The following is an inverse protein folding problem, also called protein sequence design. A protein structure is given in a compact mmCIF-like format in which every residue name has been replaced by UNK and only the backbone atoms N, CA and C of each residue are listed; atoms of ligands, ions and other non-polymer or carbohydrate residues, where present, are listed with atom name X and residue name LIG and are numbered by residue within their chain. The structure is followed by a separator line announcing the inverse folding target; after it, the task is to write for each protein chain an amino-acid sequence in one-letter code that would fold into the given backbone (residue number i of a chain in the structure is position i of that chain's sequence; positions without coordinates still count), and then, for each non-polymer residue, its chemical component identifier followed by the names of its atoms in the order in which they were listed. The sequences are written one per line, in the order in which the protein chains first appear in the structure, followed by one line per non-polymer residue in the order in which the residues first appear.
data_IF_441304117623
#
_entry.id   IF_441304117623
#
_cell.length_a   1.000
_cell.length_b   1.000
_cell.length_c   1.000
_cell.angle_alpha   90.00
_cell.angle_beta   90.00
_cell.angle_gamma   90.00
#
_symmetry.space_group_name_H-M   'P 1'
#
loop_
_entity.id
_entity.type
_entity.pdbx_description
1 polymer ?
#
# COMPACT_ATOMS: atom_id res chain seq x y z
N UNK A 1 14.66 17.75 -21.40
CA UNK A 1 15.07 16.07 -21.01
C UNK A 1 13.77 16.26 -21.38
N UNK A 2 13.53 14.56 -22.22
CA UNK A 2 12.04 14.01 -22.13
C UNK A 2 11.82 13.35 -21.64
N UNK A 3 10.83 14.01 -21.08
CA UNK A 3 9.98 13.73 -19.45
C UNK A 3 8.61 12.82 -20.21
N UNK A 4 9.40 11.87 -20.62
CA UNK A 4 7.62 10.92 -21.01
C UNK A 4 7.07 10.45 -20.19
N UNK A 5 6.16 10.90 -19.91
CA UNK A 5 5.09 9.72 -19.13
C UNK A 5 5.08 8.58 -19.47
N UNK A 6 5.33 7.54 -17.86
CA UNK A 6 5.58 6.62 -18.29
C UNK A 6 4.03 5.70 -18.32
N UNK A 7 3.66 5.77 -19.61
CA UNK A 7 2.64 5.62 -19.71
C UNK A 7 2.18 3.75 -19.34
N UNK A 8 3.57 3.06 -20.15
CA UNK A 8 3.29 1.68 -19.69
C UNK A 8 3.45 1.15 -18.34
N UNK A 9 4.39 2.11 -17.17
CA UNK A 9 3.87 1.65 -15.76
C UNK A 9 2.61 2.26 -15.14
N UNK A 10 2.06 3.06 -15.72
CA UNK A 10 0.95 3.29 -15.03
C UNK A 10 0.13 2.38 -15.94
N UNK A 11 -0.08 2.47 -16.54
CA UNK A 11 -1.26 0.93 -17.26
C UNK A 11 -1.04 -0.57 -16.43
N UNK A 12 0.56 -0.84 -16.07
CA UNK A 12 0.29 -2.42 -15.19
C UNK A 12 0.13 -1.84 -13.93
N UNK A 13 -0.21 -0.84 -13.46
CA UNK A 13 -0.29 -0.29 -12.00
C UNK A 13 -2.05 -0.18 -12.37
N UNK A 14 -2.67 0.03 -12.90
CA UNK A 14 -3.86 0.23 -13.83
C UNK A 14 -4.75 -1.18 -13.80
N UNK A 15 -3.80 -1.79 -14.24
CA UNK A 15 -4.65 -3.12 -14.59
C UNK A 15 -4.27 -4.12 -13.38
N UNK A 16 -3.36 -4.02 -12.41
CA UNK A 16 -3.28 -3.98 -11.32
C UNK A 16 -4.54 -4.08 -10.20
N UNK A 17 -5.22 -3.11 -10.25
CA UNK A 17 -6.26 -2.23 -9.60
C UNK A 17 -7.13 -2.54 -10.26
N UNK A 18 -7.76 -3.07 -11.46
CA UNK A 18 -8.52 -3.93 -11.93
C UNK A 18 -8.76 -5.03 -11.62
N UNK A 19 -7.77 -5.72 -11.39
CA UNK A 19 -7.57 -7.06 -10.73
C UNK A 19 -8.61 -7.44 -9.34
N UNK A 20 -7.71 -6.14 -8.54
CA UNK A 20 -8.66 -6.25 -7.03
C UNK A 20 -10.11 -6.21 -7.44
N UNK A 21 -10.19 -5.27 -8.33
CA UNK A 21 -12.20 -4.32 -8.19
C UNK A 21 -12.88 -5.84 -8.75
N UNK A 22 -12.45 -6.33 -9.97
CA UNK A 22 -12.70 -7.63 -10.31
C UNK A 22 -13.27 -8.34 -9.29
N UNK A 23 -11.83 -9.11 -8.37
CA UNK A 23 -11.91 -10.22 -7.28
C UNK A 23 -13.20 -9.66 -6.26
N UNK A 24 -13.43 -8.87 -5.70
CA UNK A 24 -14.09 -7.57 -4.95
C UNK A 24 -15.44 -8.05 -5.36
N UNK A 25 -15.95 -8.11 -6.82
CA UNK A 25 -16.84 -8.01 -7.17
C UNK A 25 -17.82 -9.46 -7.65
N UNK A 26 -16.42 -10.49 -6.95
CA UNK A 26 -16.80 -12.04 -7.75
C UNK A 26 -17.19 -12.03 -9.04
N UNK A 27 -16.13 -11.65 -9.72
CA UNK A 27 -16.59 -12.02 -11.56
C UNK A 27 -15.90 -12.90 -11.65
N UNK A 28 -16.67 -13.97 -12.36
CA UNK A 28 -16.11 -15.20 -12.99
C UNK A 28 -14.60 -15.51 -13.55
N UNK A 29 -14.12 -15.74 -13.10
CA UNK A 29 -12.21 -15.88 -13.54
C UNK A 29 -11.45 -14.81 -13.00
N UNK A 30 -11.63 -14.65 -12.25
CA UNK A 30 -10.70 -13.39 -11.59
C UNK A 30 -10.59 -13.84 -9.54
N UNK A 31 -11.00 -14.93 -9.53
CA UNK A 31 -10.45 -15.58 -8.02
C UNK A 31 -8.93 -15.09 -7.57
N UNK A 32 -8.25 -15.00 -8.60
CA UNK A 32 -6.95 -15.04 -7.72
C UNK A 32 -6.78 -12.78 -7.89
N UNK A 33 -7.57 -12.05 -7.91
CA UNK A 33 -7.06 -10.83 -8.16
C UNK A 33 -6.51 -10.36 -7.10
N UNK A 34 -6.33 -10.76 -5.95
CA UNK A 34 -5.61 -10.48 -4.76
C UNK A 34 -4.24 -10.68 -5.39
N UNK A 35 -3.73 -11.14 -6.16
CA UNK A 35 -2.16 -10.78 -6.34
C UNK A 35 -2.40 -9.51 -7.12
N UNK A 36 -3.16 -8.85 -7.61
CA UNK A 36 -2.58 -7.76 -7.76
C UNK A 36 -2.52 -6.67 -6.46
N UNK A 37 -2.72 -6.72 -5.66
CA UNK A 37 -2.05 -5.91 -4.69
C UNK A 37 -0.65 -5.67 -4.81
N UNK A 38 0.01 -7.09 -4.82
CA UNK A 38 1.08 -7.28 -4.42
C UNK A 38 2.38 -6.38 -5.54
N UNK A 39 1.50 -7.01 -6.95
CA UNK A 39 2.14 -6.38 -8.46
C UNK A 39 2.12 -4.61 -7.94
N UNK A 40 1.04 -4.20 -7.56
CA UNK A 40 0.66 -2.93 -7.39
C UNK A 40 1.80 -1.99 -6.73
N UNK A 41 2.07 -2.84 -5.09
CA UNK A 41 3.34 -2.47 -4.58
C UNK A 41 4.76 -2.30 -5.15
N UNK A 42 4.64 -3.57 -5.67
CA UNK A 42 6.27 -4.11 -6.01
C UNK A 42 6.34 -3.03 -7.60
N UNK A 43 5.47 -2.85 -8.22
CA UNK A 43 5.72 -1.38 -9.35
C UNK A 43 5.69 -0.23 -8.24
N UNK A 44 5.00 0.27 -7.49
CA UNK A 44 4.82 1.54 -7.01
C UNK A 44 6.66 1.34 -6.09
N UNK A 45 6.88 0.47 -5.33
CA UNK A 45 8.51 0.64 -4.88
C UNK A 45 9.07 0.72 -5.81
N UNK A 46 9.41 -0.24 -6.95
CA UNK A 46 10.61 0.36 -7.91
C UNK A 46 10.70 1.35 -8.48
N UNK A 47 9.27 2.28 -8.79
CA UNK A 47 9.00 3.48 -9.33
C UNK A 47 9.98 4.40 -8.55
N UNK A 48 9.49 4.47 -6.91
CA UNK A 48 9.90 5.40 -5.82
C UNK A 48 11.17 5.01 -5.49
N UNK A 49 11.71 3.91 -5.60
CA UNK A 49 13.31 3.90 -5.58
C UNK A 49 13.77 4.03 -6.84
N UNK A 50 13.58 3.92 -7.57
CA UNK A 50 14.44 4.26 -9.24
C UNK A 50 14.13 6.36 -8.85
N UNK A 51 13.16 6.67 -8.74
CA UNK A 51 13.30 8.27 -8.46
C UNK A 51 13.91 8.57 -7.61
N UNK A 52 13.70 7.84 -6.73
CA UNK A 52 15.00 8.45 -5.14
C UNK A 52 16.87 8.13 -5.51
N UNK A 53 16.89 7.08 -5.74
CA UNK A 53 18.20 7.15 -6.00
C UNK A 53 19.06 7.34 -7.10
N UNK A 54 18.02 7.32 -8.60
CA UNK A 54 18.90 7.93 -9.68
C UNK A 54 18.79 9.94 -9.66
N UNK A 55 17.90 10.91 -8.44
CA UNK A 55 18.02 11.81 -7.60
C UNK A 55 19.50 12.00 -6.63
N UNK A 56 19.58 10.68 -6.18
CA UNK A 56 20.58 10.96 -5.12
C UNK A 56 22.07 10.90 -6.07
N UNK A 57 22.08 9.84 -6.91
CA UNK A 57 23.68 9.76 -7.93
C UNK A 57 23.38 11.14 -8.85
N UNK A 58 22.60 12.23 -8.83
CA UNK A 58 23.15 13.42 -9.73
C UNK A 58 23.15 14.29 -8.48
N UNK A 59 22.80 14.22 -7.76
CA UNK A 59 22.67 14.90 -6.45
C UNK A 59 21.60 15.77 -6.67
N UNK A 60 20.69 15.50 -7.14
CA UNK A 60 19.42 16.49 -7.34
C UNK A 60 18.26 15.93 -6.31
N UNK A 61 18.23 15.20 -5.35
CA UNK A 61 17.14 14.61 -4.84
C UNK A 61 16.99 15.72 -3.61
N UNK A 62 15.60 16.02 -3.73
CA UNK A 62 15.38 17.10 -2.71
C UNK A 62 14.11 15.84 -2.15
N UNK A 63 13.89 15.45 -0.75
CA UNK A 63 12.98 15.13 0.07
C UNK A 63 11.70 15.89 0.33
N UNK A 64 11.98 17.25 0.65
CA UNK A 64 10.61 18.12 0.88
C UNK A 64 10.01 17.75 -0.66
N UNK A 65 10.56 17.72 -1.58
CA UNK A 65 9.91 18.41 -2.83
C UNK A 65 9.22 16.68 -3.22
N UNK A 66 10.05 15.92 -3.10
CA UNK A 66 9.59 14.34 -3.20
C UNK A 66 8.23 14.37 -2.28
N UNK A 67 7.81 14.44 -1.29
CA UNK A 67 7.06 14.26 -0.48
C UNK A 67 5.56 15.46 -0.55
N UNK A 68 6.35 16.68 -1.58
CA UNK A 68 4.92 17.38 -1.76
C UNK A 68 4.71 16.77 -2.86
N UNK A 69 5.29 16.40 -4.20
CA UNK A 69 4.62 15.80 -5.14
C UNK A 69 3.91 14.76 -5.17
N UNK A 70 4.19 13.76 -3.69
CA UNK A 70 3.14 12.99 -3.47
C UNK A 70 1.90 13.62 -2.92
N UNK A 71 2.48 14.62 -2.21
CA UNK A 71 0.96 14.69 -1.15
C UNK A 71 -0.40 15.18 -2.60
N UNK A 72 0.25 16.13 -3.04
CA UNK A 72 -0.73 16.68 -4.52
C UNK A 72 -1.16 15.67 -5.51
N UNK A 73 -0.62 14.71 -5.28
CA UNK A 73 -1.39 13.62 -5.55
C UNK A 73 -2.52 12.07 -4.89
N UNK A 74 -1.94 12.60 -3.70
CA UNK A 74 -3.08 11.59 -3.16
C UNK A 74 -3.92 12.50 -2.36
N UNK A 75 -3.41 13.35 -1.51
CA UNK A 75 -4.20 13.93 -0.28
C UNK A 75 -5.66 14.14 -0.90
N UNK A 76 -5.14 15.25 -2.09
CA UNK A 76 -6.74 15.72 -2.35
C UNK A 76 -8.12 14.73 -3.32
N UNK A 77 -7.38 13.36 -3.82
CA UNK A 77 -8.54 12.67 -4.43
C UNK A 77 -9.28 11.97 -2.82
N UNK A 78 -8.00 11.62 -2.10
CA UNK A 78 -8.55 11.12 -0.14
C UNK A 78 -10.02 12.27 0.10
N UNK A 79 -9.47 13.36 0.20
CA UNK A 79 -10.07 14.22 0.71
C UNK A 79 -11.47 14.35 0.04
N UNK A 80 -11.59 14.59 -0.55
CA UNK A 80 -12.91 14.30 -1.97
C UNK A 80 -13.31 13.37 -1.50
N UNK A 81 -12.68 12.02 -1.74
CA UNK A 81 -13.28 10.83 -1.34
C UNK A 81 -14.32 10.71 -0.03
N UNK A 82 -13.33 11.56 1.10
CA UNK A 82 -14.13 11.27 2.57
C UNK A 82 -15.18 12.10 2.54
N UNK A 83 -14.65 13.52 1.94
CA UNK A 83 -16.00 14.23 1.92
C UNK A 83 -17.19 13.88 1.10
N UNK A 84 -17.32 13.07 -0.13
CA UNK A 84 -18.40 12.38 -1.04
C UNK A 84 -18.98 11.76 -0.43
N UNK A 85 -18.16 10.87 0.67
CA UNK A 85 -18.74 9.72 1.18
C UNK A 85 -20.02 10.36 2.41
N UNK A 86 -19.22 11.32 3.18
CA UNK A 86 -19.76 12.47 4.11
C UNK A 86 -21.21 13.14 4.19
N UNK A 87 -21.16 13.19 3.01
CA UNK A 87 -22.02 14.04 2.33
C UNK A 87 -23.13 12.97 2.08
N UNK A 88 -22.76 11.96 1.29
CA UNK A 88 -24.31 10.57 1.04
C UNK A 88 -23.85 10.41 2.40
N UNK A 89 -23.50 9.80 3.16
CA UNK A 89 -23.74 9.10 4.49
C UNK A 89 -24.38 9.87 5.08
N UNK A 90 -24.31 11.42 5.55
CA UNK A 90 -25.38 12.43 6.14
C UNK A 90 -26.39 11.45 6.33
N UNK A 91 -27.51 11.41 4.51
CA UNK A 91 -28.72 10.98 4.33
C UNK A 91 -28.99 9.65 4.59
N UNK A 92 -28.50 8.63 4.08
CA UNK A 92 -28.57 7.58 4.00
C UNK A 92 -27.53 6.36 5.05
N UNK A 93 -26.65 6.84 6.18
CA UNK A 93 -26.48 6.15 6.99
C UNK A 93 -27.13 6.51 8.50
N UNK A 94 -27.47 5.59 9.07
CA UNK A 94 -27.78 5.64 10.97
C UNK A 94 -26.41 6.77 11.49
N UNK A 95 -27.15 7.29 13.26
CA UNK A 95 -26.60 7.93 13.68
C UNK A 95 -24.53 6.80 14.34
N UNK A 96 -24.81 5.79 14.65
CA UNK A 96 -23.87 4.56 14.63
C UNK A 96 -22.74 4.27 13.48
N UNK A 97 -23.84 4.12 12.28
CA UNK A 97 -22.56 3.77 10.96
C UNK A 97 -22.20 5.25 10.61
N UNK A 98 -22.79 6.54 11.00
CA UNK A 98 -22.33 7.70 10.73
C UNK A 98 -20.90 7.99 11.80
N UNK A 99 -20.67 7.66 13.16
CA UNK A 99 -19.30 7.29 13.73
C UNK A 99 -18.66 6.20 13.48
N UNK A 100 -18.91 5.14 13.06
CA UNK A 100 -17.77 4.09 12.61
C UNK A 100 -17.11 4.61 11.65
N UNK A 101 -17.97 5.03 10.30
CA UNK A 101 -17.28 5.61 9.29
C UNK A 101 -16.44 6.59 9.15
N UNK A 102 -16.98 7.65 10.73
CA UNK A 102 -16.16 8.84 11.51
C UNK A 102 -14.71 8.73 11.43
N UNK A 103 -14.55 7.00 12.08
CA UNK A 103 -13.39 6.65 12.59
C UNK A 103 -12.10 6.32 11.59
N UNK A 104 -13.10 5.62 10.68
CA UNK A 104 -12.70 4.94 8.99
C UNK A 104 -11.98 5.99 8.13
N UNK A 105 -12.97 7.09 8.02
CA UNK A 105 -12.57 8.44 7.68
C UNK A 105 -11.24 9.33 8.36
N UNK A 106 -11.21 9.28 9.39
CA UNK A 106 -9.84 9.82 10.32
C UNK A 106 -8.92 9.21 9.87
N UNK A 107 -8.91 7.80 10.13
CA UNK A 107 -7.58 6.88 10.05
C UNK A 107 -7.10 6.74 8.76
N UNK A 108 -8.35 6.79 7.68
CA UNK A 108 -7.54 7.37 6.52
C UNK A 108 -7.06 8.16 5.84
N UNK A 109 -7.53 9.24 6.21
CA UNK A 109 -6.92 11.18 6.26
C UNK A 109 -5.49 10.91 6.84
N UNK A 110 -5.66 9.99 7.89
CA UNK A 110 -3.98 10.28 8.90
C UNK A 110 -3.15 8.81 8.77
N UNK A 111 -3.68 8.35 7.13
CA UNK A 111 -3.07 7.28 6.73
C UNK A 111 -2.54 5.85 8.09
N UNK A 112 -3.37 5.79 8.79
CA UNK A 112 -3.13 5.01 9.92
C UNK A 112 -4.16 3.89 9.30
N UNK A 113 -4.89 3.87 8.32
CA UNK A 113 -6.32 2.86 8.36
C UNK A 113 -6.03 1.31 7.99
N UNK A 114 -4.51 0.80 7.85
CA UNK A 114 -4.58 -0.19 7.41
C UNK A 114 -3.93 -0.65 9.22
N UNK A 115 -3.71 -0.12 9.97
CA UNK A 115 -3.72 -0.40 11.40
C UNK A 115 -4.91 -0.21 12.31
N UNK A 116 -5.66 0.72 11.90
CA UNK A 116 -7.44 0.52 12.15
C UNK A 116 -8.00 -0.69 11.81
N UNK A 117 -7.70 -1.16 10.52
CA UNK A 117 -8.72 -2.26 9.68
C UNK A 117 -7.94 -3.26 10.47
N UNK A 118 -6.74 -3.79 10.87
CA UNK A 118 -6.46 -5.09 11.45
C UNK A 118 -6.36 -5.07 12.54
N UNK A 119 -7.08 -3.75 13.90
CA UNK A 119 -7.70 -4.18 14.77
C UNK A 119 -9.24 -4.29 14.83
N UNK A 120 -9.82 -4.02 13.60
CA UNK A 120 -11.05 -4.38 13.94
C UNK A 120 -11.64 -5.89 13.48
N UNK A 121 -11.57 -6.34 12.53
CA UNK A 121 -11.26 -7.84 11.93
C UNK A 121 -10.29 -8.12 10.70
N UNK A 122 -9.81 -9.69 10.51
CA UNK A 122 -9.62 -9.85 9.44
C UNK A 122 -9.59 -8.72 8.10
N UNK A 123 -8.58 -8.69 7.09
CA UNK A 123 -9.38 -7.93 5.75
C UNK A 123 -10.16 -9.02 5.31
N UNK A 124 -10.27 -10.09 4.80
CA UNK A 124 -10.66 -10.99 4.05
C UNK A 124 -12.58 -11.73 4.90
N UNK A 125 -12.49 -10.97 6.64
CA UNK A 125 -13.89 -11.47 7.06
C UNK A 125 -15.12 -10.94 6.68
N UNK A 126 -16.18 -11.49 6.35
CA UNK A 126 -17.79 -11.11 6.18
C UNK A 126 -17.71 -9.77 6.47
N UNK A 127 -17.77 -9.02 7.50
CA UNK A 127 -17.82 -7.84 8.73
C UNK A 127 -16.83 -6.63 7.13
N UNK A 128 -15.93 -7.15 6.28
CA UNK A 128 -15.17 -6.29 5.67
C UNK A 128 -16.35 -5.12 4.21
N UNK A 129 -17.30 -5.91 3.89
CA UNK A 129 -17.90 -5.54 2.56
C UNK A 129 -18.82 -4.21 3.12
N UNK A 130 -18.85 -4.21 4.85
CA UNK A 130 -19.89 -3.15 4.96
C UNK A 130 -19.07 -1.89 5.14
N UNK A 131 -17.68 -1.80 5.13
CA UNK A 131 -16.65 -1.26 5.00
C UNK A 131 -16.57 -0.07 4.22
N UNK A 132 -17.13 1.04 4.01
CA UNK A 132 -16.81 1.59 2.77
C UNK A 132 -15.63 2.35 2.34
N UNK A 133 -14.82 2.56 3.18
CA UNK A 133 -13.09 2.82 3.17
C UNK A 133 -12.31 2.27 3.14
N UNK A 134 -12.63 0.43 3.47
CA UNK A 134 -11.42 -0.53 3.26
C UNK A 134 -10.44 -0.22 2.85
N UNK A 135 -10.75 -0.33 1.28
CA UNK A 135 -9.46 -0.18 0.22
C UNK A 135 -8.25 0.88 1.00
N UNK A 136 -8.71 1.96 1.79
CA UNK A 136 -7.99 2.86 2.17
C UNK A 136 -6.27 2.34 3.03
N UNK A 137 -6.84 1.35 3.30
CA UNK A 137 -5.64 0.60 3.83
C UNK A 137 -4.45 0.30 3.28
N UNK A 138 -4.63 0.02 1.93
CA UNK A 138 -3.70 -0.03 1.27
C UNK A 138 -2.61 1.28 0.34
N UNK A 139 -3.55 2.42 0.39
CA UNK A 139 -3.26 3.38 0.30
C UNK A 139 -2.09 4.25 1.54
N UNK A 140 -2.95 4.07 2.88
CA UNK A 140 -2.43 3.89 3.90
C UNK A 140 -0.48 3.15 4.00
N UNK A 141 -0.33 2.31 3.55
CA UNK A 141 0.69 1.51 3.65
C UNK A 141 1.19 2.13 2.51
N UNK A 142 0.95 2.48 1.29
CA UNK A 142 1.81 3.19 0.45
C UNK A 142 2.52 4.53 0.53
N UNK A 143 1.32 5.52 1.53
CA UNK A 143 2.48 6.58 2.03
C UNK A 143 3.29 6.57 3.07
N UNK A 144 3.19 5.79 4.10
CA UNK A 144 4.08 5.31 4.87
C UNK A 144 5.31 4.66 4.26
N UNK A 145 4.97 4.15 3.34
CA UNK A 145 6.16 3.51 2.41
C UNK A 145 6.98 4.92 1.81
N UNK A 146 6.13 5.52 1.03
CA UNK A 146 6.64 7.31 0.96
C UNK A 146 7.32 7.92 1.65
N UNK A 147 7.21 7.83 2.85
CA UNK A 147 7.88 8.88 4.03
C UNK A 147 9.11 7.70 4.27
N UNK A 148 9.45 6.37 4.53
CA UNK A 148 10.27 6.00 5.13
C UNK A 148 11.53 5.41 3.99
N UNK A 149 10.90 4.91 3.08
CA UNK A 149 11.61 5.07 1.58
C UNK A 149 13.17 5.67 1.70
N UNK A 150 12.38 7.18 1.33
CA UNK A 150 13.87 8.52 1.28
C UNK A 150 14.72 8.48 1.87
N UNK A 151 14.10 8.31 3.30
CA UNK A 151 14.98 8.42 4.61
C UNK A 151 15.94 7.52 4.65
N UNK A 152 15.24 6.38 4.15
CA UNK A 152 16.25 4.94 4.28
C UNK A 152 17.27 5.56 3.36
N UNK A 153 17.17 5.78 2.33
CA UNK A 153 18.01 5.69 1.21
C UNK A 153 18.95 6.84 1.19
N UNK A 154 18.38 8.11 2.06
CA UNK A 154 19.40 9.69 1.69
C UNK A 154 20.56 8.78 3.21
N UNK A 155 20.05 8.37 4.34
CA UNK A 155 20.70 7.99 5.11
C UNK A 155 21.93 6.72 5.36
N UNK A 156 21.55 5.89 4.42
CA UNK A 156 22.28 5.29 3.73
C UNK A 156 23.50 5.65 2.89
N UNK A 157 22.96 6.40 2.19
CA UNK A 157 23.97 7.00 0.94
C UNK A 157 24.42 7.99 1.28
N UNK A 158 24.51 8.84 2.80
CA UNK A 158 25.05 9.60 3.58
C UNK A 158 26.57 8.71 4.42
N UNK A 159 25.88 7.66 5.01
CA UNK A 159 26.60 6.77 6.07
C UNK A 159 28.10 5.97 5.09
N UNK A 160 27.70 5.40 3.61
CA UNK A 160 28.02 4.28 3.19
C UNK A 160 28.76 5.27 1.53
N UNK A 161 28.32 6.08 1.45
CA UNK A 161 28.85 7.01 -0.03
C UNK A 161 29.32 6.18 -1.14
N UNK A 162 28.53 4.88 -1.52
CA UNK A 162 28.71 3.97 -2.12
C UNK A 162 27.69 3.39 -2.99
N UNK A 163 27.54 3.52 -4.36
CA UNK A 163 26.50 2.69 -4.65
C UNK A 163 26.25 0.76 -4.75
N UNK A 164 27.71 0.24 -4.60
CA UNK A 164 27.65 -1.09 -4.04
C UNK A 164 27.08 -1.29 -2.83
N UNK A 165 26.66 -0.03 -1.45
CA UNK A 165 26.42 -0.32 -0.51
C UNK A 165 24.37 -0.48 -0.52
N UNK A 166 24.03 0.46 -2.03
CA UNK A 166 22.47 0.28 -1.81
C UNK A 166 22.04 -1.42 -2.05
N UNK A 167 22.76 -1.33 -3.41
CA UNK A 167 22.84 -3.23 -3.51
C UNK A 167 22.42 -4.00 -2.40
N UNK A 168 23.88 -3.96 -1.50
CA UNK A 168 23.80 -4.65 -0.30
C UNK A 168 22.53 -4.13 0.83
N UNK A 169 22.14 -3.24 0.92
CA UNK A 169 20.47 -3.10 1.46
C UNK A 169 19.39 -3.69 0.79
N UNK A 170 19.61 -3.61 -0.05
CA UNK A 170 18.28 -4.25 -1.38
C UNK A 170 18.42 -5.62 -0.65
N UNK A 171 19.75 -6.50 -1.03
CA UNK A 171 19.92 -7.99 -0.70
C UNK A 171 19.60 -8.35 0.86
N UNK A 172 20.27 -7.27 1.75
CA UNK A 172 19.96 -7.86 3.32
C UNK A 172 18.41 -7.75 3.62
N UNK A 173 17.79 -6.86 2.92
CA UNK A 173 16.17 -6.60 3.10
C UNK A 173 15.52 -7.15 2.78
N UNK A 174 15.86 -7.79 1.15
CA UNK A 174 14.89 -8.97 0.66
C UNK A 174 15.54 -10.42 1.29
N UNK A 175 16.53 -10.39 1.70
CA UNK A 175 16.62 -12.07 2.45
C UNK A 175 16.04 -11.95 4.04
N UNK A 176 16.33 -10.77 4.70
CA UNK A 176 15.19 -10.42 5.55
C UNK A 176 14.24 -10.62 5.53
N UNK A 177 13.33 -10.23 4.71
CA UNK A 177 11.89 -10.34 4.09
C UNK A 177 11.26 -11.31 3.42
N UNK A 178 12.21 -12.52 3.27
CA UNK A 178 12.28 -13.55 2.27
C UNK A 178 12.70 -14.67 4.21
N UNK A 179 12.90 -14.28 4.14
CA UNK A 179 13.43 -15.24 5.88
C UNK A 179 12.12 -15.31 7.10
N UNK A 180 11.54 -13.81 7.05
CA UNK A 180 10.98 -13.67 7.98
C UNK A 180 9.52 -14.18 7.60
N UNK A 181 8.88 -14.07 6.08
CA UNK A 181 7.86 -14.41 5.69
C UNK A 181 7.72 -16.45 5.80
N UNK A 182 8.77 -16.90 5.71
CA UNK A 182 9.08 -18.44 5.94
C UNK A 182 8.72 -18.99 7.30
N UNK A 183 9.48 -17.77 8.33
CA UNK A 183 8.83 -18.16 9.68
C UNK A 183 7.62 -18.44 9.88
N UNK A 184 6.86 -16.68 9.29
CA UNK A 184 5.42 -16.78 9.73
C UNK A 184 4.94 -17.47 9.38
N UNK A 185 4.65 -17.56 8.05
CA UNK A 185 4.49 -18.92 7.15
C UNK A 185 3.98 -20.08 7.86
N UNK A 186 5.32 -20.81 8.40
CA UNK A 186 5.02 -21.97 9.17
C UNK A 186 4.96 -21.65 10.23
N UNK A 187 4.95 -20.45 11.54
CA UNK A 187 4.19 -20.52 12.21
C UNK A 187 3.14 -20.67 12.59
N UNK A 188 1.95 -19.44 11.56
CA UNK A 188 0.93 -19.76 11.61
C UNK A 188 0.48 -20.82 11.08
N UNK A 189 0.94 -21.62 9.98
CA UNK A 189 0.38 -23.02 9.70
C UNK A 189 0.32 -24.31 11.08
N UNK A 190 1.42 -23.84 12.23
CA UNK A 190 1.41 -24.37 12.86
C UNK A 190 0.50 -24.17 14.30
N UNK A 191 0.09 -23.32 14.45
CA UNK A 191 -0.80 -22.71 14.88
C UNK A 191 -2.15 -22.09 14.91
N UNK A 192 -2.74 -21.79 13.67
CA UNK A 192 -4.48 -22.30 13.17
C UNK A 192 -4.40 -23.87 12.55
N UNK A 193 -5.41 -24.32 13.43
CA UNK A 193 -5.82 -25.79 12.39
C UNK A 193 -6.65 -25.84 11.50
N UNK A 194 -7.48 -24.16 10.80
CA UNK A 194 -8.15 -24.37 9.88
C UNK A 194 -7.48 -24.17 8.88
N UNK A 195 -6.24 -23.57 8.83
CA UNK A 195 -5.05 -23.71 7.72
C UNK A 195 -4.24 -25.14 7.61
N UNK A 196 -4.16 -26.01 8.39
CA UNK A 196 -3.79 -27.37 7.95
C UNK A 196 -4.79 -27.86 7.04
N UNK A 197 -6.17 -27.58 6.97
CA UNK A 197 -7.14 -27.82 6.10
C UNK A 197 -6.77 -27.47 4.81
N UNK A 198 -6.43 -26.16 4.05
CA UNK A 198 -5.72 -25.81 2.85
C UNK A 198 -4.27 -26.07 2.29
N UNK A 199 -3.65 -26.63 3.42
CA UNK A 199 -2.28 -27.18 2.80
C UNK A 199 -2.50 -28.58 2.21
N UNK A 200 -3.76 -29.03 2.47
CA UNK A 200 -3.82 -30.66 1.80
C UNK A 200 -4.45 -30.42 0.49
N UNK A 201 -4.69 -29.65 -0.37
CA UNK A 201 -5.00 -29.71 -1.66
C UNK A 201 -4.15 -29.00 -2.39
#
# INVERSE_FOLDING_TARGET
MNNSFRYDINGLRAYAVILVVLFHFGILGFSGGFIGVDIFFVISGFLMTKIIVSGIEKNSFNILKFYLSRAHRIIPALAILCLFITLIGWFTLTPQELKDYSKHAISSLSFISNIQYFREAGYFDAASHEKLLLHTWSLSVEWQFYIILPLLLVLFNKIFKSANTLKILYLILFLISLTLSIIVSKWLCCTNLSLKAYSTI
#
